data_IF_914106244093
#
_entry.id   IF_914106244093
#
_cell.length_a   1.000
_cell.length_b   1.000
_cell.length_c   1.000
_cell.angle_alpha   90.00
_cell.angle_beta   90.00
_cell.angle_gamma   90.00
#
_symmetry.space_group_name_H-M   'P 1'
#
loop_
_entity.id
_entity.type
_entity.pdbx_description
1 polymer ?
#
# COMPACT_ATOMS: atom_id res chain seq x y z
N UNK A 1 -40.21 -28.82 -23.03
CA UNK A 1 -39.89 -26.95 -22.86
C UNK A 1 -40.44 -26.94 -21.75
N UNK A 2 -39.63 -26.85 -20.97
CA UNK A 2 -39.86 -26.69 -19.39
C UNK A 2 -40.80 -25.27 -19.36
N UNK A 3 -41.47 -25.32 -18.61
CA UNK A 3 -42.31 -23.66 -18.24
C UNK A 3 -41.67 -23.16 -17.38
N UNK A 4 -41.07 -21.62 -17.92
CA UNK A 4 -40.10 -21.33 -17.09
C UNK A 4 -41.02 -20.23 -15.77
N UNK A 5 -40.50 -20.86 -14.13
CA UNK A 5 -41.32 -20.36 -13.18
C UNK A 5 -41.03 -18.82 -13.14
N UNK A 6 -42.01 -18.17 -12.54
CA UNK A 6 -41.41 -16.71 -11.56
C UNK A 6 -40.21 -16.68 -11.01
N UNK A 7 -40.04 -17.96 -10.04
CA UNK A 7 -39.13 -18.47 -9.46
C UNK A 7 -37.51 -18.42 -10.60
N UNK A 8 -37.66 -18.83 -11.03
CA UNK A 8 -36.79 -19.21 -12.25
C UNK A 8 -35.97 -18.15 -12.87
N UNK A 9 -36.88 -16.82 -13.27
CA UNK A 9 -36.91 -15.83 -13.53
C UNK A 9 -36.17 -15.32 -12.79
N UNK A 10 -36.56 -14.98 -11.55
CA UNK A 10 -35.81 -14.21 -10.28
C UNK A 10 -35.02 -14.78 -9.51
N UNK A 11 -34.44 -15.76 -9.65
CA UNK A 11 -33.00 -15.83 -9.67
C UNK A 11 -32.00 -15.51 -10.62
N UNK A 12 -32.59 -16.42 -12.35
CA UNK A 12 -31.63 -15.79 -13.64
C UNK A 12 -31.35 -14.02 -13.28
N UNK A 13 -32.20 -13.18 -13.33
CA UNK A 13 -32.48 -11.84 -13.08
C UNK A 13 -31.27 -11.86 -12.00
N UNK A 14 -31.10 -12.29 -10.96
CA UNK A 14 -29.82 -12.21 -10.15
C UNK A 14 -28.57 -13.01 -9.84
N UNK A 15 -28.51 -14.30 -10.34
CA UNK A 15 -27.37 -14.65 -10.48
C UNK A 15 -27.42 -15.67 -11.94
N UNK A 16 -27.05 -14.63 -12.87
CA UNK A 16 -27.40 -15.69 -14.53
C UNK A 16 -26.58 -16.47 -14.65
N UNK A 17 -25.34 -15.86 -14.24
CA UNK A 17 -23.93 -17.14 -14.04
C UNK A 17 -24.01 -18.49 -13.39
N UNK A 18 -25.29 -18.77 -12.56
CA UNK A 18 -25.12 -19.70 -11.74
C UNK A 18 -25.34 -20.70 -12.27
N UNK A 19 -24.91 -22.34 -12.16
CA UNK A 19 -24.67 -23.57 -12.45
C UNK A 19 -26.85 -23.66 -12.69
N UNK A 20 -26.92 -24.47 -13.56
CA UNK A 20 -28.21 -24.62 -13.73
C UNK A 20 -29.16 -25.52 -12.78
N UNK A 21 -28.11 -26.63 -11.96
CA UNK A 21 -28.36 -27.65 -11.16
C UNK A 21 -28.84 -27.10 -9.75
N UNK A 22 -27.87 -25.71 -9.68
CA UNK A 22 -27.62 -24.74 -8.67
C UNK A 22 -29.04 -23.84 -8.56
N UNK A 23 -29.20 -23.71 -9.78
CA UNK A 23 -30.67 -22.93 -9.85
C UNK A 23 -31.35 -23.88 -9.76
N UNK A 24 -31.60 -24.84 -9.67
CA UNK A 24 -32.66 -26.24 -9.70
C UNK A 24 -33.08 -26.38 -8.27
N UNK A 25 -32.00 -26.67 -7.57
CA UNK A 25 -32.07 -26.06 -5.92
C UNK A 25 -32.65 -25.08 -5.59
N UNK A 26 -31.56 -24.11 -5.91
CA UNK A 26 -32.33 -22.62 -4.99
C UNK A 26 -34.17 -22.80 -4.98
N UNK A 27 -34.29 -22.86 -6.69
CA UNK A 27 -35.81 -23.23 -6.89
C UNK A 27 -36.66 -23.90 -5.99
N UNK A 28 -36.37 -24.91 -5.99
CA UNK A 28 -36.92 -26.09 -4.53
C UNK A 28 -36.97 -25.73 -3.04
N UNK A 29 -35.71 -25.01 -2.96
CA UNK A 29 -35.49 -24.41 -1.85
C UNK A 29 -36.30 -23.44 -1.34
N UNK A 30 -36.89 -22.31 -2.28
CA UNK A 30 -37.60 -20.85 -2.15
C UNK A 30 -38.63 -21.81 -2.14
N UNK A 31 -39.03 -22.38 -2.85
CA UNK A 31 -40.67 -23.50 -3.07
C UNK A 31 -41.16 -24.08 -1.29
N UNK A 32 -39.91 -24.54 -0.76
CA UNK A 32 -40.36 -25.29 0.22
C UNK A 32 -40.39 -24.39 1.19
N UNK A 33 -39.73 -22.95 1.25
CA UNK A 33 -39.58 -21.79 2.20
C UNK A 33 -40.73 -21.23 2.39
N UNK A 34 -41.88 -21.41 1.37
CA UNK A 34 -43.69 -21.09 0.89
C UNK A 34 -42.98 -19.16 -0.13
N UNK A 35 -42.16 -19.56 -0.83
CA UNK A 35 -42.33 -17.94 -1.67
C UNK A 35 -42.79 -18.39 -2.73
N UNK A 36 -44.71 -17.58 -3.27
CA UNK A 36 -45.24 -17.64 -4.21
C UNK A 36 -45.51 -16.39 -5.09
N UNK A 37 -44.51 -14.73 -4.18
CA UNK A 37 -44.62 -13.69 -4.85
C UNK A 37 -43.39 -13.00 -4.58
N UNK A 38 -43.02 -12.28 -5.26
CA UNK A 38 -42.24 -11.21 -5.48
C UNK A 38 -41.77 -10.62 -4.01
N UNK A 39 -43.03 -10.22 -3.31
CA UNK A 39 -43.18 -9.18 -2.12
C UNK A 39 -42.48 -10.16 -1.07
N UNK A 40 -42.42 -11.60 -1.52
CA UNK A 40 -42.13 -13.13 -0.27
C UNK A 40 -40.71 -12.73 -0.10
N UNK A 41 -40.18 -12.06 -1.06
CA UNK A 41 -38.42 -12.16 -1.29
C UNK A 41 -37.65 -11.23 -0.11
N UNK A 42 -38.81 -10.24 0.46
CA UNK A 42 -38.15 -9.41 1.61
C UNK A 42 -38.42 -10.33 2.99
N UNK A 43 -38.68 -11.50 3.27
CA UNK A 43 -38.87 -12.21 4.81
C UNK A 43 -37.80 -12.77 4.62
N UNK A 44 -37.28 -13.24 3.35
CA UNK A 44 -36.29 -14.08 3.37
C UNK A 44 -34.69 -13.46 4.04
N UNK A 45 -34.12 -14.69 4.87
CA UNK A 45 -33.08 -14.33 5.74
C UNK A 45 -31.47 -15.16 5.13
N UNK A 46 -30.73 -15.11 5.56
CA UNK A 46 -29.39 -14.93 5.02
C UNK A 46 -29.52 -16.80 4.88
N UNK A 47 -29.86 -17.76 6.22
CA UNK A 47 -29.54 -18.81 6.61
C UNK A 47 -30.59 -19.75 5.96
N UNK A 48 -31.37 -18.86 5.39
CA UNK A 48 -32.13 -19.81 4.27
C UNK A 48 -32.18 -20.11 3.05
N UNK A 49 -30.84 -19.67 2.67
CA UNK A 49 -30.40 -19.81 1.38
C UNK A 49 -28.90 -20.36 1.56
N UNK A 50 -28.31 -20.50 2.45
CA UNK A 50 -26.95 -21.20 2.87
C UNK A 50 -27.02 -22.39 2.16
N UNK A 51 -28.29 -23.55 1.96
CA UNK A 51 -28.25 -24.69 1.89
C UNK A 51 -28.08 -24.99 0.04
N UNK A 52 -28.51 -24.07 -0.49
CA UNK A 52 -28.37 -23.98 -2.31
C UNK A 52 -27.23 -22.81 -2.67
N UNK A 53 -26.92 -21.79 -1.85
CA UNK A 53 -25.94 -21.02 -2.10
C UNK A 53 -24.86 -20.75 -1.17
N UNK A 54 -23.51 -20.31 -1.83
CA UNK A 54 -22.69 -19.64 -0.82
C UNK A 54 -22.68 -18.48 -0.24
N UNK A 55 -22.16 -18.27 1.18
CA UNK A 55 -22.97 -16.96 2.02
C UNK A 55 -22.90 -15.99 0.67
N UNK A 56 -21.78 -15.54 0.14
CA UNK A 56 -21.93 -14.85 -0.81
C UNK A 56 -22.36 -14.28 -1.62
N UNK A 57 -23.06 -15.08 -2.04
CA UNK A 57 -23.99 -14.96 -3.46
C UNK A 57 -25.62 -15.41 -3.00
N UNK A 58 -25.80 -15.64 -1.28
CA UNK A 58 -26.56 -15.40 -0.53
C UNK A 58 -27.27 -14.15 -0.32
N UNK A 59 -26.00 -13.41 0.24
CA UNK A 59 -25.97 -12.23 0.53
C UNK A 59 -26.78 -11.00 -0.56
N UNK A 60 -25.89 -11.55 -1.97
CA UNK A 60 -26.15 -10.79 -3.08
C UNK A 60 -27.85 -10.72 -3.73
N UNK A 61 -28.24 -11.79 -3.42
CA UNK A 61 -29.65 -12.32 -4.06
C UNK A 61 -30.71 -11.54 -3.10
N UNK A 62 -30.22 -11.34 -2.01
CA UNK A 62 -31.01 -10.73 -0.54
C UNK A 62 -31.05 -9.47 -0.56
N UNK A 63 -29.66 -9.02 -0.66
CA UNK A 63 -29.60 -7.60 -1.32
C UNK A 63 -30.17 -6.74 -2.49
N UNK A 64 -30.27 -7.59 -3.70
CA UNK A 64 -31.21 -7.41 -4.84
C UNK A 64 -32.94 -7.69 -4.57
N UNK A 65 -33.14 -8.64 -4.15
CA UNK A 65 -34.28 -8.64 -3.83
C UNK A 65 -35.03 -7.62 -2.95
N UNK A 66 -34.51 -7.31 -1.94
CA UNK A 66 -35.25 -6.64 -0.75
C UNK A 66 -35.12 -5.21 -1.49
N UNK A 67 -34.09 -4.71 -2.67
CA UNK A 67 -33.92 -3.74 -2.81
C UNK A 67 -34.91 -3.40 -3.99
N UNK A 68 -35.81 -4.60 -4.39
CA UNK A 68 -37.00 -4.58 -5.95
C UNK A 68 -37.84 -4.77 -5.08
N UNK A 69 -38.35 -5.40 -3.74
CA UNK A 69 -39.55 -4.84 -2.69
C UNK A 69 -39.54 -3.62 -2.46
N UNK A 70 -38.17 -2.54 -2.46
CA UNK A 70 -38.75 -1.19 -1.64
C UNK A 70 -38.66 -0.16 -2.84
N UNK A 71 -38.74 -0.65 -4.28
CA UNK A 71 -38.66 -0.20 -5.48
C UNK A 71 -40.71 -0.06 -6.08
N UNK A 72 -40.92 1.62 -5.69
CA UNK A 72 -42.40 1.30 -6.09
C UNK A 72 -41.79 1.66 -7.74
N UNK A 73 -41.93 0.39 -7.90
CA UNK A 73 -43.00 0.09 -9.83
C UNK A 73 -44.02 0.48 -10.15
N UNK A 74 -43.63 1.43 -10.88
CA UNK A 74 -45.09 1.91 -11.85
C UNK A 74 -45.49 0.55 -13.00
N UNK A 75 -46.89 0.66 -12.15
CA UNK A 75 -47.62 -0.22 -12.91
C UNK A 75 -47.93 0.78 -14.29
N UNK A 76 -47.77 -0.62 -15.29
CA UNK A 76 -48.04 -0.03 -16.78
C UNK A 76 -49.43 0.83 -16.55
N UNK A 77 -49.97 1.89 -17.18
CA UNK A 77 -50.92 2.65 -17.90
C UNK A 77 -50.73 3.97 -18.01
N UNK A 78 -50.99 4.19 -19.94
CA UNK A 78 -51.43 5.66 -20.03
C UNK A 78 -51.59 7.10 -19.39
N UNK A 79 -50.88 7.81 -20.19
CA UNK A 79 -50.81 9.15 -20.60
C UNK A 79 -51.94 9.94 -19.87
N UNK A 80 -52.33 10.87 -18.81
CA UNK A 80 -52.24 12.31 -19.23
C UNK A 80 -51.87 13.21 -18.18
N UNK A 81 -51.47 14.04 -18.30
CA UNK A 81 -51.28 16.00 -18.06
C UNK A 81 -51.40 16.46 -16.87
N UNK A 82 -50.62 17.28 -16.37
CA UNK A 82 -50.79 18.76 -15.86
C UNK A 82 -50.37 18.70 -14.43
N UNK A 83 -48.82 18.97 -13.78
CA UNK A 83 -48.79 20.37 -13.14
C UNK A 83 -49.50 20.94 -11.75
N UNK A 84 -48.51 21.15 -10.82
CA UNK A 84 -48.67 22.11 -9.91
C UNK A 84 -47.45 21.58 -8.45
N UNK A 85 -46.60 22.73 -7.95
CA UNK A 85 -46.43 23.11 -7.49
C UNK A 85 -46.45 23.38 -5.81
N UNK A 86 -46.35 23.17 -5.26
CA UNK A 86 -45.23 24.03 -4.34
C UNK A 86 -44.56 23.73 -2.97
N UNK A 87 -43.13 24.08 -2.65
CA UNK A 87 -42.29 24.36 -1.52
C UNK A 87 -42.75 23.49 -0.27
N UNK A 88 -42.04 23.37 0.94
CA UNK A 88 -40.61 24.25 1.16
C UNK A 88 -40.19 23.51 2.52
N UNK A 89 -38.74 23.61 2.52
CA UNK A 89 -37.53 23.87 3.09
C UNK A 89 -37.24 22.96 4.56
N UNK A 90 -36.29 22.32 4.90
CA UNK A 90 -34.67 22.40 4.46
C UNK A 90 -34.11 21.69 5.71
N UNK A 91 -33.01 21.29 5.51
CA UNK A 91 -31.50 21.71 5.77
C UNK A 91 -30.57 20.79 5.01
N UNK A 92 -29.60 21.26 4.29
CA UNK A 92 -28.15 21.60 3.91
C UNK A 92 -27.37 20.04 4.41
N UNK A 93 -26.78 19.51 3.44
CA UNK A 93 -25.03 18.81 3.86
C UNK A 93 -24.63 18.31 2.43
N UNK A 94 -23.23 18.25 2.38
CA UNK A 94 -22.79 18.39 0.74
C UNK A 94 -22.72 17.23 -0.28
N UNK A 95 -22.63 17.36 -1.42
CA UNK A 95 -22.67 16.63 -2.54
C UNK A 95 -21.19 16.40 -2.35
N UNK A 96 -21.76 14.63 -2.77
CA UNK A 96 -20.36 13.93 -4.16
C UNK A 96 -21.04 12.76 -4.82
N UNK A 97 -20.72 13.10 -5.68
CA UNK A 97 -21.46 12.63 -7.04
C UNK A 97 -20.12 11.25 -7.28
N UNK A 98 -21.29 10.12 -7.10
CA UNK A 98 -20.47 9.29 -7.53
C UNK A 98 -21.43 8.20 -8.30
N UNK A 99 -21.20 8.09 -10.03
CA UNK A 99 -22.17 7.46 -11.21
C UNK A 99 -22.05 6.15 -11.54
N UNK A 100 -23.03 5.66 -11.35
CA UNK A 100 -22.67 4.31 -11.99
C UNK A 100 -22.44 4.45 -13.48
N UNK A 101 -21.29 4.03 -13.19
CA UNK A 101 -20.35 3.54 -14.90
C UNK A 101 -19.59 2.39 -14.68
N UNK A 102 -19.91 1.67 -13.55
CA UNK A 102 -18.64 -0.12 -13.29
C UNK A 102 -18.98 -1.20 -14.08
N UNK A 103 -20.17 -0.89 -15.01
CA UNK A 103 -20.21 -2.30 -15.47
C UNK A 103 -19.90 -2.68 -17.29
N UNK A 104 -19.71 -1.25 -17.75
CA UNK A 104 -19.05 -0.87 -19.73
C UNK A 104 -17.40 -1.36 -19.38
N UNK A 105 -16.86 -0.75 -18.32
CA UNK A 105 -15.26 -1.32 -17.97
C UNK A 105 -15.00 -2.43 -17.90
N UNK A 106 -15.84 -3.35 -17.56
CA UNK A 106 -15.39 -4.97 -17.30
C UNK A 106 -14.66 -5.33 -18.11
N UNK A 107 -15.57 -5.66 -19.31
CA UNK A 107 -15.95 -6.21 -20.87
C UNK A 107 -14.69 -5.78 -21.70
N UNK A 108 -14.51 -4.25 -21.45
CA UNK A 108 -13.52 -3.64 -22.44
C UNK A 108 -11.93 -3.89 -21.62
N UNK A 109 -12.29 -4.41 -20.40
CA UNK A 109 -10.70 -4.61 -19.46
C UNK A 109 -10.27 -5.84 -20.01
N UNK A 110 -11.02 -6.61 -19.98
CA UNK A 110 -10.74 -8.51 -20.70
C UNK A 110 -10.48 -8.03 -22.13
N UNK A 111 -11.50 -7.35 -23.12
CA UNK A 111 -10.71 -7.83 -24.41
C UNK A 111 -9.66 -7.36 -24.68
N UNK A 112 -9.12 -5.62 -24.28
CA UNK A 112 -7.77 -5.12 -24.13
C UNK A 112 -6.66 -6.44 -23.92
N UNK A 113 -6.52 -6.73 -22.25
CA UNK A 113 -5.73 -7.84 -21.90
C UNK A 113 -5.58 -9.26 -22.99
N UNK A 114 -6.69 -10.00 -23.80
CA UNK A 114 -7.10 -10.94 -24.52
C UNK A 114 -5.93 -10.55 -25.53
N UNK A 115 -6.10 -9.36 -26.28
CA UNK A 115 -5.85 -8.86 -27.70
C UNK A 115 -4.20 -8.09 -27.14
N UNK A 116 -3.52 -7.84 -25.99
CA UNK A 116 -2.53 -7.60 -25.20
C UNK A 116 -1.23 -8.94 -25.80
N UNK A 117 -0.18 -7.85 -26.78
CA UNK A 117 1.11 -8.56 -27.41
C UNK A 117 1.91 -8.27 -26.60
N UNK A 118 2.68 -9.35 -25.87
CA UNK A 118 3.58 -8.98 -24.57
C UNK A 118 5.14 -8.47 -25.60
N UNK A 119 5.87 -7.57 -25.32
CA UNK A 119 6.12 -6.73 -26.34
C UNK A 119 7.99 -7.56 -26.10
N UNK A 120 8.19 -8.61 -26.16
CA UNK A 120 9.09 -9.16 -26.25
C UNK A 120 10.53 -8.80 -26.88
N UNK A 121 10.34 -7.81 -28.15
CA UNK A 121 11.44 -7.25 -28.50
C UNK A 121 11.98 -5.93 -27.61
N UNK A 122 11.17 -5.75 -26.64
CA UNK A 122 11.66 -4.41 -25.63
C UNK A 122 12.37 -5.22 -24.70
N UNK A 123 12.77 -6.70 -24.96
CA UNK A 123 13.18 -7.17 -23.62
C UNK A 123 14.71 -7.33 -23.88
N UNK A 124 16.04 -7.07 -22.57
CA UNK A 124 16.94 -7.11 -22.62
C UNK A 124 17.50 -8.48 -23.08
N UNK A 125 18.73 -8.58 -23.90
CA UNK A 125 19.19 -9.93 -24.95
C UNK A 125 19.43 -10.98 -23.71
N UNK A 126 20.09 -10.31 -22.59
CA UNK A 126 20.19 -11.24 -21.74
C UNK A 126 18.89 -11.88 -21.09
N UNK A 127 18.16 -11.18 -21.16
CA UNK A 127 16.87 -11.42 -20.52
C UNK A 127 16.71 -12.78 -21.51
N UNK A 128 16.30 -12.61 -22.91
CA UNK A 128 15.56 -12.97 -23.85
C UNK A 128 16.22 -14.90 -23.94
N UNK A 129 17.63 -14.55 -23.64
CA UNK A 129 18.65 -16.22 -24.41
C UNK A 129 18.06 -16.65 -22.85
N UNK A 130 18.11 -16.23 -21.70
CA UNK A 130 17.66 -17.20 -20.78
C UNK A 130 16.27 -17.58 -20.59
N UNK A 131 15.32 -16.87 -21.20
CA UNK A 131 13.93 -17.64 -21.33
C UNK A 131 14.15 -18.60 -22.54
N UNK A 132 15.13 -18.11 -23.59
CA UNK A 132 14.67 -19.11 -24.89
C UNK A 132 15.38 -20.65 -23.89
N UNK A 133 17.07 -20.48 -23.27
CA UNK A 133 17.43 -21.51 -22.71
C UNK A 133 16.53 -21.78 -21.89
N UNK A 134 15.51 -21.70 -21.71
CA UNK A 134 14.72 -22.55 -19.97
C UNK A 134 15.05 -22.24 -18.95
N UNK A 135 15.91 -21.42 -18.67
CA UNK A 135 17.15 -21.22 -17.58
C UNK A 135 15.86 -19.77 -17.11
N UNK A 136 15.86 -20.27 -15.36
CA UNK A 136 14.76 -18.85 -15.01
C UNK A 136 15.50 -18.05 -14.88
N UNK A 137 15.08 -16.21 -15.33
CA UNK A 137 16.10 -15.00 -15.24
C UNK A 137 16.48 -14.70 -14.08
N UNK A 138 17.42 -14.33 -13.52
CA UNK A 138 17.89 -13.32 -12.60
C UNK A 138 17.36 -12.53 -11.68
N UNK A 139 16.99 -12.38 -10.35
CA UNK A 139 16.21 -11.52 -10.04
C UNK A 139 15.73 -10.02 -10.48
N UNK A 140 17.62 -9.36 -10.89
CA UNK A 140 17.30 -8.21 -11.62
C UNK A 140 16.43 -8.16 -13.11
N UNK A 141 16.54 -9.29 -14.00
CA UNK A 141 16.43 -9.25 -15.20
C UNK A 141 14.83 -9.13 -15.04
N UNK A 142 14.57 -10.10 -13.95
CA UNK A 142 13.01 -10.60 -13.76
C UNK A 142 12.41 -9.18 -13.27
N UNK A 143 12.86 -8.37 -12.49
CA UNK A 143 12.22 -7.30 -12.30
C UNK A 143 12.04 -6.12 -13.40
N UNK A 144 13.27 -5.68 -14.23
CA UNK A 144 13.31 -5.48 -15.06
C UNK A 144 12.29 -5.66 -16.55
N UNK A 145 11.68 -6.97 -16.70
CA UNK A 145 10.80 -7.62 -17.46
C UNK A 145 9.53 -7.23 -16.79
N UNK A 146 8.92 -7.05 -15.61
CA UNK A 146 8.20 -6.79 -15.03
C UNK A 146 8.21 -5.48 -15.69
N UNK A 147 9.03 -4.32 -15.23
CA UNK A 147 9.08 -3.05 -15.38
C UNK A 147 8.51 -2.56 -16.98
N UNK A 148 9.34 -2.88 -18.05
CA UNK A 148 8.49 -3.50 -19.05
C UNK A 148 7.08 -3.27 -19.63
N UNK A 149 6.70 -4.67 -19.07
CA UNK A 149 5.35 -5.27 -19.45
C UNK A 149 4.35 -3.90 -19.13
N UNK A 150 4.71 -4.20 -17.64
CA UNK A 150 3.70 -2.95 -17.24
C UNK A 150 3.74 -1.33 -17.71
N UNK A 151 5.09 -1.10 -18.29
CA UNK A 151 4.90 0.57 -19.55
C UNK A 151 4.20 0.22 -20.33
N UNK A 152 4.45 -0.66 -20.91
CA UNK A 152 3.80 -1.10 -21.97
C UNK A 152 2.33 -1.22 -22.05
N UNK A 153 1.86 -2.18 -20.99
CA UNK A 153 0.46 -2.34 -20.46
C UNK A 153 -0.64 -0.82 -20.83
N UNK A 154 0.27 0.32 -19.49
CA UNK A 154 -0.04 1.62 -19.47
C UNK A 154 -0.30 2.47 -20.14
N UNK A 155 0.87 2.28 -21.35
CA UNK A 155 0.77 3.24 -22.96
C UNK A 155 -0.55 2.85 -23.71
N UNK A 156 -0.75 1.35 -23.44
CA UNK A 156 -2.19 0.78 -24.57
C UNK A 156 -3.64 1.21 -23.43
N UNK A 157 -3.67 1.07 -21.74
CA UNK A 157 -4.57 0.98 -21.29
C UNK A 157 -4.60 2.31 -19.96
N UNK A 158 -5.25 3.11 -19.85
CA UNK A 158 -4.99 4.23 -18.13
C UNK A 158 -6.24 3.09 -17.46
N UNK A 159 -7.00 1.95 -17.90
CA UNK A 159 -7.38 1.31 -16.43
C UNK A 159 -7.07 -0.23 -16.36
N UNK A 160 -5.74 -0.19 -16.25
CA UNK A 160 -5.74 -1.73 -16.15
C UNK A 160 -5.77 -2.27 -14.34
N UNK A 161 -6.91 -3.31 -14.36
CA UNK A 161 -6.65 -3.72 -13.32
C UNK A 161 -6.03 -5.21 -12.84
N UNK A 162 -6.51 -5.78 -11.39
CA UNK A 162 -6.17 -7.27 -11.39
C UNK A 162 -6.07 -8.11 -12.10
N UNK A 163 -7.84 -8.40 -13.02
CA UNK A 163 -7.73 -9.15 -14.05
C UNK A 163 -6.78 -9.22 -15.45
N UNK A 164 -7.02 -8.11 -16.02
CA UNK A 164 -6.03 -7.99 -16.90
C UNK A 164 -4.10 -8.53 -16.66
N UNK A 165 -3.92 -8.04 -15.50
CA UNK A 165 -2.07 -8.35 -14.94
C UNK A 165 -1.97 -9.79 -15.54
N UNK A 166 -3.23 -10.76 -14.78
CA UNK A 166 -3.33 -11.82 -14.37
C UNK A 166 -3.63 -12.78 -15.75
N UNK A 167 -4.36 -12.29 -16.99
CA UNK A 167 -4.03 -12.44 -18.30
C UNK A 167 -2.73 -12.77 -18.86
N UNK A 168 -2.06 -11.40 -19.22
CA UNK A 168 -1.08 -11.03 -19.72
C UNK A 168 0.41 -12.36 -18.66
N UNK A 169 0.18 -12.37 -17.19
CA UNK A 169 1.46 -13.33 -16.65
C UNK A 169 0.65 -14.85 -17.07
N UNK A 170 -0.36 -15.28 -17.26
CA UNK A 170 -0.52 -16.66 -17.96
C UNK A 170 -0.17 -16.81 -19.53
N UNK A 171 -0.31 -15.74 -20.23
CA UNK A 171 0.37 -15.85 -21.96
C UNK A 171 2.10 -15.84 -21.25
N UNK A 172 2.76 -14.78 -20.43
CA UNK A 172 4.38 -15.21 -20.51
C UNK A 172 4.60 -16.54 -20.14
N UNK A 173 3.77 -16.85 -18.88
CA UNK A 173 3.92 -18.40 -18.97
C UNK A 173 3.75 -19.42 -19.19
N UNK A 174 2.72 -19.35 -20.56
CA UNK A 174 2.51 -20.13 -21.94
C UNK A 174 3.59 -20.39 -22.44
N UNK A 175 4.07 -19.35 -22.71
CA UNK A 175 4.90 -19.35 -23.57
C UNK A 175 6.38 -19.83 -23.21
N UNK A 176 7.06 -19.58 -22.34
CA UNK A 176 8.19 -19.19 -21.64
C UNK A 176 7.98 -19.95 -20.02
N UNK A 177 7.33 -21.63 -19.90
CA UNK A 177 6.49 -22.51 -18.15
C UNK A 177 8.26 -22.59 -18.23
N UNK A 178 9.06 -23.22 -18.45
CA UNK A 178 10.00 -23.69 -17.42
C UNK A 178 11.18 -22.76 -17.19
N UNK A 179 11.06 -21.34 -17.54
CA UNK A 179 12.06 -20.15 -17.23
C UNK A 179 10.97 -19.15 -16.15
N UNK A 180 9.62 -18.86 -16.39
CA UNK A 180 9.02 -18.00 -15.62
C UNK A 180 7.91 -18.77 -14.65
N UNK A 181 7.59 -20.07 -14.46
CA UNK A 181 6.99 -20.69 -13.54
C UNK A 181 7.38 -20.51 -12.50
N UNK A 182 6.37 -20.29 -11.62
CA UNK A 182 6.78 -20.26 -10.03
C UNK A 182 7.31 -22.19 -9.38
N UNK A 183 8.36 -22.83 -9.46
CA UNK A 183 8.26 -23.90 -8.82
C UNK A 183 9.37 -23.73 -8.06
N UNK A 184 9.26 -24.39 -7.04
CA UNK A 184 10.31 -24.53 -5.46
C UNK A 184 10.63 -25.95 -5.50
N UNK A 185 11.49 -26.55 -5.38
CA UNK A 185 12.08 -27.98 -4.89
C UNK A 185 11.23 -28.81 -5.95
N UNK A 186 10.81 -28.40 -7.26
CA UNK A 186 10.85 -29.10 -8.21
C UNK A 186 9.13 -29.29 -7.91
N UNK A 187 8.26 -28.83 -7.15
CA UNK A 187 6.52 -28.45 -7.22
C UNK A 187 6.13 -27.15 -7.90
N UNK A 188 5.38 -27.11 -8.46
CA UNK A 188 4.64 -25.99 -9.36
C UNK A 188 3.96 -25.51 -7.90
N UNK A 189 4.38 -24.39 -8.04
CA UNK A 189 3.29 -23.91 -6.54
C UNK A 189 2.30 -23.33 -7.57
N UNK A 190 1.01 -23.59 -6.78
CA UNK A 190 -0.65 -23.28 -7.34
C UNK A 190 -1.07 -23.72 -8.75
N UNK A 191 -1.15 -22.44 -9.61
CA UNK A 191 -1.35 -22.66 -10.73
C UNK A 191 0.04 -21.85 -11.32
N UNK A 192 0.83 -21.77 -10.83
CA UNK A 192 2.78 -21.75 -11.55
C UNK A 192 2.67 -19.85 -11.78
N UNK A 193 1.76 -19.33 -12.18
CA UNK A 193 1.66 -18.36 -13.12
C UNK A 193 1.71 -16.73 -11.70
N UNK A 194 1.42 -16.97 -10.41
CA UNK A 194 0.63 -17.05 -9.44
C UNK A 194 1.95 -15.58 -8.91
N UNK A 195 2.89 -16.06 -8.69
CA UNK A 195 4.37 -15.64 -8.63
C UNK A 195 4.67 -14.13 -9.59
N UNK A 196 4.18 -14.30 -10.60
CA UNK A 196 4.75 -12.98 -11.66
C UNK A 196 3.28 -12.30 -11.76
N UNK A 197 1.80 -12.88 -11.23
CA UNK A 197 1.10 -12.02 -10.98
C UNK A 197 1.27 -11.10 -10.01
N UNK A 198 1.16 -11.75 -8.76
CA UNK A 198 2.15 -10.52 -8.20
C UNK A 198 2.89 -9.86 -8.25
N UNK A 199 3.99 -10.36 -9.03
CA UNK A 199 4.90 -9.33 -9.66
C UNK A 199 4.52 -7.66 -10.20
N UNK A 200 3.53 -8.44 -11.34
CA UNK A 200 2.47 -7.29 -12.22
C UNK A 200 2.28 -6.09 -11.37
N UNK A 201 1.14 -6.86 -10.52
CA UNK A 201 0.03 -6.60 -9.36
C UNK A 201 0.71 -5.08 -8.97
N UNK A 202 1.98 -5.99 -7.89
CA UNK A 202 2.93 -4.47 -7.06
C UNK A 202 3.50 -3.55 -8.25
N UNK A 203 3.78 -3.91 -9.00
CA UNK A 203 4.71 -2.66 -10.04
C UNK A 203 3.43 -2.21 -10.39
N UNK A 204 2.45 -2.58 -10.79
CA UNK A 204 1.44 -1.43 -11.21
C UNK A 204 0.82 -0.97 -10.37
N UNK A 205 0.77 -0.92 -9.25
CA UNK A 205 0.11 -0.46 -7.66
C UNK A 205 1.22 0.65 -7.56
N UNK A 206 2.53 0.52 -7.85
CA UNK A 206 3.89 0.99 -7.22
C UNK A 206 3.39 2.47 -8.29
N UNK A 207 3.42 1.92 -9.50
CA UNK A 207 3.19 3.28 -10.46
C UNK A 207 1.65 4.12 -10.48
N UNK A 208 0.62 3.52 -9.82
CA UNK A 208 -0.45 4.17 -9.57
C UNK A 208 -0.47 4.93 -8.14
N UNK A 209 0.83 4.75 -7.26
CA UNK A 209 0.83 5.39 -6.23
C UNK A 209 1.08 6.66 -6.27
N UNK A 210 0.64 7.83 -5.82
CA UNK A 210 0.75 9.39 -6.15
C UNK A 210 2.55 9.49 -5.42
N UNK A 211 2.89 10.12 -6.66
CA UNK A 211 4.59 10.74 -6.40
C UNK A 211 4.51 11.43 -5.15
N UNK A 212 3.13 11.79 -3.78
CA UNK A 212 3.48 12.02 -2.24
C UNK A 212 4.09 11.01 -1.27
N UNK A 213 5.10 11.06 -1.45
CA UNK A 213 5.89 9.82 -0.56
C UNK A 213 5.26 9.65 0.90
N UNK A 214 4.17 9.09 0.77
CA UNK A 214 3.57 8.20 2.44
C UNK A 214 4.71 7.42 2.89
N UNK A 215 5.42 7.80 3.42
CA UNK A 215 6.30 7.52 4.96
C UNK A 215 5.99 6.42 5.60
N UNK A 216 5.73 4.77 5.06
CA UNK A 216 5.82 3.81 5.68
C UNK A 216 6.78 3.66 6.28
N UNK A 217 7.59 3.61 7.41
CA UNK A 217 8.13 2.87 8.01
C UNK A 217 8.27 1.63 7.62
N UNK A 218 9.78 0.78 7.32
CA UNK A 218 9.89 -0.57 7.11
C UNK A 218 10.38 -0.83 8.34
N UNK A 219 9.39 -1.81 8.87
CA UNK A 219 9.66 -2.85 10.00
C UNK A 219 11.03 -3.74 9.57
N UNK A 220 11.93 -3.78 11.10
CA UNK A 220 13.53 -4.56 10.52
C UNK A 220 12.95 -5.74 10.57
N UNK A 221 13.19 -6.32 8.99
CA UNK A 221 13.62 -7.76 8.87
C UNK A 221 15.17 -7.95 9.22
N UNK A 222 15.55 -8.91 10.34
CA UNK A 222 16.41 -9.77 10.16
C UNK A 222 16.82 -10.19 9.08
N UNK A 223 18.16 -10.19 8.44
CA UNK A 223 19.15 -10.64 8.02
C UNK A 223 18.92 -12.04 7.64
N UNK A 224 18.57 -12.05 6.22
CA UNK A 224 19.59 -13.22 5.41
C UNK A 224 18.80 -12.96 4.00
N UNK A 225 19.89 -11.96 3.31
CA UNK A 225 20.06 -12.10 2.08
C UNK A 225 20.86 -11.15 1.56
N UNK A 226 22.29 -11.47 1.60
CA UNK A 226 23.02 -11.27 0.36
C UNK A 226 22.65 -10.05 -0.71
N UNK A 227 22.79 -8.81 -0.45
CA UNK A 227 22.99 -7.40 -1.12
C UNK A 227 24.12 -6.73 -0.34
N UNK A 228 24.87 -6.03 -1.54
CA UNK A 228 25.78 -4.98 -2.09
C UNK A 228 25.52 -4.54 -0.66
N UNK A 229 26.17 -4.27 0.29
CA UNK A 229 26.47 -2.51 1.63
C UNK A 229 26.77 -2.12 0.74
N UNK A 230 25.29 -1.29 0.95
CA UNK A 230 25.75 0.57 0.68
C UNK A 230 26.32 0.80 1.91
N UNK A 231 27.36 1.77 1.97
CA UNK A 231 28.04 2.16 2.93
C UNK A 231 27.60 2.87 3.88
N UNK A 232 27.23 2.45 5.49
CA UNK A 232 26.91 3.05 6.58
C UNK A 232 26.68 4.43 6.81
N UNK A 233 27.80 5.04 5.61
CA UNK A 233 27.77 6.90 5.62
C UNK A 233 26.15 7.05 4.39
N UNK A 234 26.40 6.35 3.37
CA UNK A 234 24.75 6.71 3.10
C UNK A 234 23.46 6.25 3.67
N UNK A 235 23.33 4.80 4.23
CA UNK A 235 21.96 4.65 4.83
C UNK A 235 21.76 5.88 6.12
N UNK A 236 22.84 6.12 6.74
CA UNK A 236 22.51 7.06 7.42
C UNK A 236 21.68 8.80 6.99
N UNK A 237 22.72 9.14 6.02
CA UNK A 237 22.48 10.56 5.22
C UNK A 237 20.80 10.37 4.70
N UNK A 238 20.20 9.18 4.64
CA UNK A 238 18.62 9.18 3.80
C UNK A 238 17.88 8.80 4.92
N UNK A 239 17.92 8.19 5.97
CA UNK A 239 17.37 7.60 7.32
C UNK A 239 16.87 9.03 8.24
N UNK A 240 17.51 9.43 8.74
CA UNK A 240 17.52 10.75 9.80
C UNK A 240 17.23 11.53 9.66
N UNK A 241 16.59 12.69 8.42
CA UNK A 241 16.39 13.79 8.34
C UNK A 241 14.99 14.55 8.96
N UNK A 242 14.06 13.54 9.65
CA UNK A 242 13.32 13.78 10.38
C UNK A 242 12.92 14.77 11.54
N UNK A 243 13.43 15.73 11.61
CA UNK A 243 12.91 17.10 12.86
C UNK A 243 14.79 17.42 13.43
N UNK A 244 15.27 16.57 12.68
CA UNK A 244 16.57 17.19 13.65
C UNK A 244 17.54 18.15 11.85
N UNK A 245 17.11 19.46 12.33
CA UNK A 245 17.83 20.67 11.68
C UNK A 245 18.86 20.98 11.37
N UNK A 246 19.79 20.15 12.13
CA UNK A 246 21.09 20.58 12.46
C UNK A 246 21.78 18.91 12.63
N UNK A 247 21.45 18.29 11.94
CA UNK A 247 21.75 16.96 11.89
C UNK A 247 23.26 16.93 11.15
N UNK A 248 23.87 17.60 10.23
CA UNK A 248 25.26 17.53 9.20
C UNK A 248 25.61 18.98 9.38
N UNK A 249 26.63 19.15 10.37
CA UNK A 249 27.08 20.88 10.14
C UNK A 249 28.26 20.85 9.64
N UNK A 250 28.02 21.41 8.20
CA UNK A 250 29.40 21.61 7.15
C UNK A 250 30.51 22.43 7.36
N UNK A 251 30.01 23.36 8.19
CA UNK A 251 30.79 24.49 8.31
C UNK A 251 31.31 24.37 9.99
N UNK A 252 32.69 24.90 10.61
CA UNK A 252 32.63 25.27 11.66
C UNK A 252 32.06 26.09 12.18
N UNK A 253 31.90 26.78 13.27
CA UNK A 253 31.07 28.22 13.94
C UNK A 253 31.82 28.95 13.75
N UNK A 254 31.31 30.25 13.47
CA UNK A 254 32.22 31.20 13.42
C UNK A 254 33.11 31.72 14.65
N UNK A 255 34.19 31.85 14.85
CA UNK A 255 35.19 31.88 16.02
C UNK A 255 35.49 30.89 16.70
N UNK A 256 35.56 29.60 16.52
CA UNK A 256 35.97 28.49 16.69
C UNK A 256 36.72 28.00 15.70
N UNK A 257 37.82 27.57 16.34
CA UNK A 257 38.67 26.68 15.25
C UNK A 257 38.70 25.04 15.81
N UNK A 258 39.22 24.18 15.22
CA UNK A 258 39.64 22.37 15.22
C UNK A 258 40.22 22.34 16.68
N UNK A 259 41.83 23.64 16.79
CA UNK A 259 42.27 23.21 18.02
C UNK A 259 41.47 23.67 19.20
N UNK A 260 40.46 24.88 19.09
CA UNK A 260 39.71 25.32 20.15
C UNK A 260 38.79 23.96 20.64
N UNK A 261 38.30 23.32 20.00
CA UNK A 261 37.47 21.83 19.53
C UNK A 261 38.06 20.98 20.23
N UNK A 262 39.09 20.56 20.56
CA UNK A 262 39.75 19.82 20.94
C UNK A 262 39.95 20.37 22.48
N UNK A 263 40.53 21.33 22.48
CA UNK A 263 40.70 22.09 23.89
C UNK A 263 39.43 21.97 24.98
N UNK A 264 38.25 22.54 24.07
CA UNK A 264 37.14 22.19 25.04
C UNK A 264 36.84 20.81 25.46
N UNK A 265 36.83 19.71 24.41
CA UNK A 265 36.75 18.38 24.61
C UNK A 265 37.38 17.74 25.88
N UNK A 266 38.66 18.45 25.78
CA UNK A 266 39.32 17.59 27.19
C UNK A 266 39.18 18.58 28.10
N UNK A 267 38.94 20.02 28.28
CA UNK A 267 38.29 20.27 29.55
C UNK A 267 36.80 19.60 29.68
N UNK A 268 35.69 19.15 29.07
CA UNK A 268 34.61 18.39 29.60
C UNK A 268 35.37 16.74 29.74
N UNK A 269 36.09 16.44 29.41
CA UNK A 269 37.22 15.23 30.18
C UNK A 269 37.79 15.41 31.16
N UNK A 270 38.61 16.56 31.50
CA UNK A 270 38.58 16.89 33.03
C UNK A 270 37.65 16.99 33.64
N UNK A 271 36.60 17.60 33.63
CA UNK A 271 35.52 17.91 33.94
C UNK A 271 34.74 16.69 34.90
N UNK A 272 34.80 15.52 34.01
CA UNK A 272 34.02 14.43 34.37
C UNK A 272 35.04 13.33 35.00
N UNK A 273 36.15 13.63 35.81
CA UNK A 273 36.39 13.32 36.34
C UNK A 273 36.36 14.11 38.17
N UNK A 274 36.37 15.37 38.21
CA UNK A 274 36.07 16.31 39.04
C UNK A 274 34.40 15.70 39.90
N UNK A 275 34.52 15.73 41.07
CA UNK A 275 33.45 15.24 42.39
C UNK A 275 32.07 16.23 41.83
N UNK A 276 32.00 17.37 41.70
CA UNK A 276 31.17 18.44 41.23
C UNK A 276 31.56 18.96 40.25
N UNK A 277 30.98 18.90 39.33
CA UNK A 277 31.46 20.00 38.35
C UNK A 277 30.60 20.93 38.01
N UNK A 278 30.70 21.68 37.13
CA UNK A 278 29.48 22.92 37.42
C UNK A 278 28.54 22.50 36.40
N UNK A 279 27.62 22.70 36.52
CA UNK A 279 26.35 22.39 35.36
C UNK A 279 26.24 23.29 34.24
N UNK A 280 26.63 24.31 34.93
CA UNK A 280 26.75 25.47 33.92
C UNK A 280 27.68 26.03 33.32
N UNK A 281 28.53 25.21 33.22
CA UNK A 281 29.82 24.61 32.35
C UNK A 281 29.95 23.71 31.72
N UNK A 282 29.72 22.85 32.07
CA UNK A 282 29.12 22.03 31.03
C UNK A 282 28.27 21.81 30.11
N UNK A 283 27.41 22.72 29.82
CA UNK A 283 26.11 23.17 29.35
C UNK A 283 27.08 24.04 28.07
N UNK A 284 27.63 25.03 28.33
CA UNK A 284 27.76 25.75 27.25
C UNK A 284 29.33 24.84 26.90
N UNK A 285 30.24 24.46 27.40
CA UNK A 285 30.93 22.99 26.62
C UNK A 285 30.36 22.26 26.19
N UNK A 286 29.19 21.71 26.04
CA UNK A 286 28.36 20.87 25.67
C UNK A 286 27.86 21.54 24.13
N UNK A 287 27.24 22.83 24.32
CA UNK A 287 27.04 23.58 23.43
C UNK A 287 27.64 24.27 21.93
N UNK A 288 29.09 24.47 23.01
CA UNK A 288 30.14 24.80 21.85
C UNK A 288 30.70 23.83 21.11
N UNK A 289 30.82 22.51 21.75
CA UNK A 289 31.43 21.29 21.14
C UNK A 289 30.40 20.21 20.41
N UNK A 290 29.19 20.85 20.32
CA UNK A 290 28.04 20.56 19.86
C UNK A 290 28.48 19.87 17.98
N UNK A 291 29.47 20.85 17.41
CA UNK A 291 29.92 20.08 16.17
C UNK A 291 30.81 19.14 16.19
N UNK A 292 31.88 19.17 16.75
CA UNK A 292 32.50 17.59 16.94
C UNK A 292 31.99 16.44 17.39
N UNK A 293 31.23 16.62 17.81
CA UNK A 293 30.02 15.21 18.96
C UNK A 293 29.30 14.99 17.33
N UNK A 294 28.72 16.04 16.80
CA UNK A 294 27.50 15.29 15.60
C UNK A 294 28.81 14.95 14.96
N UNK A 295 29.90 15.26 14.39
CA UNK A 295 31.11 14.75 13.26
C UNK A 295 31.37 13.61 13.55
N UNK A 296 31.35 13.26 15.09
CA UNK A 296 31.62 11.83 15.66
C UNK A 296 30.84 10.79 15.49
N UNK A 297 29.61 11.09 15.82
CA UNK A 297 28.33 10.59 15.47
C UNK A 297 28.27 9.65 13.84
N UNK A 298 28.03 11.24 12.98
CA UNK A 298 28.16 10.77 11.26
C UNK A 298 28.94 10.27 10.85
N UNK A 299 30.28 10.58 10.99
CA UNK A 299 31.00 9.27 11.23
C UNK A 299 31.40 7.94 11.34
N UNK A 300 30.27 7.45 12.22
CA UNK A 300 29.53 6.09 12.41
C UNK A 300 30.57 5.78 14.11
N UNK A 301 31.59 6.58 15.25
CA UNK A 301 32.00 6.21 15.28
C UNK A 301 31.34 5.34 16.67
N UNK A 302 31.72 4.11 17.29
CA UNK A 302 31.10 3.24 18.16
C UNK A 302 30.67 3.67 19.52
N UNK A 303 29.81 3.29 20.13
CA UNK A 303 29.09 3.95 20.87
C UNK A 303 29.84 4.10 22.27
N UNK A 304 30.57 2.75 22.70
CA UNK A 304 31.65 3.01 23.47
C UNK A 304 32.73 3.89 23.28
N UNK A 305 33.54 4.42 22.39
CA UNK A 305 34.19 5.48 22.18
C UNK A 305 33.83 6.94 22.51
N UNK A 306 32.56 6.99 21.80
CA UNK A 306 31.42 7.76 22.05
C UNK A 306 31.36 8.70 23.79
N UNK A 307 31.40 7.21 24.24
CA UNK A 307 31.23 7.92 26.00
C UNK A 307 32.23 7.52 26.31
N UNK A 308 33.15 7.80 25.90
CA UNK A 308 35.20 7.47 26.45
C UNK A 308 35.40 9.43 25.89
N UNK A 309 34.98 9.63 24.59
CA UNK A 309 34.98 11.05 24.01
C UNK A 309 34.50 11.74 24.64
N UNK A 310 32.70 11.69 24.90
CA UNK A 310 31.87 12.51 25.58
C UNK A 310 31.30 12.24 26.57
N UNK A 311 31.99 12.14 27.69
CA UNK A 311 31.25 11.37 29.01
C UNK A 311 29.75 12.09 29.18
N UNK A 312 29.52 13.78 29.23
CA UNK A 312 28.82 14.34 29.55
C UNK A 312 27.39 13.95 28.80
N UNK A 313 27.96 13.61 27.42
CA UNK A 313 26.79 13.47 26.15
C UNK A 313 25.61 12.58 26.85
N UNK A 314 25.55 11.42 26.92
CA UNK A 314 24.66 10.36 27.60
C UNK A 314 23.93 10.22 28.79
N UNK A 315 24.48 11.62 29.37
CA UNK A 315 23.66 12.27 30.82
C UNK A 315 22.76 13.65 30.66
N UNK A 316 22.33 13.59 31.25
CA UNK A 316 20.47 14.43 31.08
C UNK A 316 20.61 15.83 30.52
N UNK A 317 21.85 16.53 31.60
CA UNK A 317 21.98 17.33 31.23
C UNK A 317 23.00 17.83 29.35
N UNK A 318 23.53 16.71 29.23
CA UNK A 318 24.29 16.68 28.02
C UNK A 318 23.34 16.40 26.88
N UNK A 319 22.32 15.28 26.87
CA UNK A 319 20.93 14.94 26.33
C UNK A 319 20.52 15.73 26.03
N UNK A 320 20.15 17.11 27.12
CA UNK A 320 19.05 18.24 26.76
C UNK A 320 19.28 19.12 26.12
N UNK A 321 20.85 19.35 26.27
CA UNK A 321 21.58 20.80 25.28
C UNK A 321 22.12 20.20 24.06
N UNK A 322 22.85 18.96 23.79
CA UNK A 322 22.52 18.41 22.42
C UNK A 322 20.71 18.28 21.49
N UNK A 323 20.10 17.39 22.35
CA UNK A 323 18.65 18.20 21.65
C UNK A 323 18.05 19.13 21.39
N UNK A 324 18.30 20.19 22.07
CA UNK A 324 17.87 21.53 21.89
C UNK A 324 18.93 22.26 20.94
N UNK A 325 19.99 21.83 20.26
CA UNK A 325 20.87 22.27 19.73
C UNK A 325 20.25 21.16 18.23
N UNK A 326 20.10 20.33 18.34
CA UNK A 326 19.50 19.54 16.98
C UNK A 326 18.04 20.05 16.72
N UNK A 327 17.36 20.77 17.29
CA UNK A 327 16.08 21.18 17.22
C UNK A 327 16.37 22.61 16.99
N UNK A 328 16.21 23.31 15.71
CA UNK A 328 15.73 24.83 16.41
C UNK A 328 14.89 25.26 17.06
N UNK A 329 15.15 26.53 17.43
CA UNK A 329 13.99 27.13 18.76
C UNK A 329 12.52 26.99 18.31
N UNK A 330 12.04 27.05 17.00
CA UNK A 330 10.72 27.10 16.61
C UNK A 330 10.06 25.95 18.01
N UNK A 331 10.56 24.92 18.06
CA UNK A 331 9.74 24.00 18.77
C UNK A 331 9.63 24.09 20.14
N UNK A 332 10.36 25.19 21.21
CA UNK A 332 9.46 25.58 22.22
C UNK A 332 8.33 26.25 22.67
N UNK A 333 7.57 26.42 21.34
CA UNK A 333 6.11 26.64 21.34
C UNK A 333 5.31 25.60 21.68
N UNK A 334 5.65 24.40 21.50
CA UNK A 334 4.52 23.14 21.42
C UNK A 334 4.67 22.64 23.05
N UNK A 335 5.82 23.07 23.52
CA UNK A 335 6.19 21.91 24.71
C UNK A 335 5.37 22.37 26.11
N UNK A 336 5.32 23.74 26.33
CA UNK A 336 4.79 24.42 27.26
C UNK A 336 3.12 24.34 27.02
N UNK A 337 2.74 23.96 25.78
CA UNK A 337 1.17 24.01 25.86
C UNK A 337 0.31 23.28 26.27
N UNK A 338 1.21 21.80 26.50
CA UNK A 338 0.76 20.41 26.50
C UNK A 338 0.73 19.90 28.21
N UNK A 339 1.57 20.57 29.04
CA UNK A 339 1.61 20.22 30.61
C UNK A 339 1.43 21.45 31.35
N UNK A 340 -0.08 22.32 31.33
CA UNK A 340 -0.03 23.14 32.08
C UNK A 340 -1.62 23.84 31.91
N UNK A 341 -2.61 23.19 32.00
CA UNK A 341 -3.73 23.62 32.73
C UNK A 341 -4.56 22.28 33.44
#
# INVERSE_FOLDING_TARGET
>A
MAEETFLRTAIDEVLPNLPEVSKDVLEETLQSIGVETYDDFQFIVEDDLLSALRPVQARKALATWKLRCQSPETSKSSADDTAQTSASLQSLSPQSSSSASSNSNQTLEIDWAVNFVIPWEKFPEELMQSLERGKRPSPRLRREMVRIVISEMMQKSSSIGKRGTTEVAKKMVAKYPKSLQGVIEGDVIGPGYHSLVKQLQNRLENVKRSTTPKIRKRKHRSDDSDTDEIPPEQKAAVQDTYGCINWNLKFLPFGETPESQEDKKEKLKKLSQMKDPNPEEVKQLMEKTFYTQRKDVNQGKDIKDLLKEWPFWFQELGMAVHFKKTHWKGAERNFHTKLGT
#
